data_IF_606695527410
#
_entry.id   IF_606695527410
#
_cell.length_a   1.000
_cell.length_b   1.000
_cell.length_c   1.000
_cell.angle_alpha   90.00
_cell.angle_beta   90.00
_cell.angle_gamma   90.00
#
_symmetry.space_group_name_H-M   'P 1'
#
loop_
_entity.id
_entity.type
_entity.pdbx_description
1 polymer ?
#
# COMPACT_ATOMS: atom_id res chain seq x y z
N UNK A 1 39.21 -11.39 11.35
CA UNK A 1 38.19 -10.42 11.80
C UNK A 1 37.33 -10.07 10.66
N UNK A 2 36.29 -10.30 10.25
CA UNK A 2 34.96 -10.08 9.42
C UNK A 2 34.52 -8.85 9.85
N UNK A 3 34.49 -7.65 8.39
CA UNK A 3 34.46 -6.60 8.55
C UNK A 3 32.81 -6.96 8.04
N UNK A 4 31.96 -6.42 9.15
CA UNK A 4 30.29 -6.40 8.41
C UNK A 4 30.22 -5.31 7.55
N UNK A 5 29.78 -5.66 6.70
CA UNK A 5 29.73 -4.78 6.29
C UNK A 5 28.60 -3.78 5.96
N UNK A 6 28.96 -2.55 6.14
CA UNK A 6 27.65 -1.59 6.51
C UNK A 6 26.65 -2.09 5.67
N UNK A 7 25.14 -1.98 6.79
CA UNK A 7 24.10 -2.04 5.77
C UNK A 7 23.70 -0.88 4.86
N UNK A 8 23.69 -1.54 3.49
CA UNK A 8 23.23 -0.99 2.39
C UNK A 8 21.94 0.14 2.58
N UNK A 9 22.39 1.40 1.62
CA UNK A 9 21.25 2.41 2.30
C UNK A 9 19.68 2.10 1.81
N UNK A 10 18.77 2.31 2.47
CA UNK A 10 17.30 1.65 1.71
C UNK A 10 17.41 2.64 0.73
N UNK A 11 16.74 1.96 0.04
CA UNK A 11 15.94 2.37 -1.79
C UNK A 11 14.85 3.10 -1.50
N UNK A 12 14.41 3.71 -2.60
CA UNK A 12 13.25 4.07 -2.92
C UNK A 12 13.22 5.81 -1.95
N UNK A 13 12.19 6.02 -1.14
CA UNK A 13 11.68 7.45 -0.44
C UNK A 13 12.90 7.15 0.94
N UNK A 14 12.79 8.69 0.91
CA UNK A 14 13.27 8.82 2.30
C UNK A 14 13.08 7.96 3.49
N UNK A 15 13.53 7.50 4.59
CA UNK A 15 13.30 6.82 5.43
C UNK A 15 13.46 7.68 6.98
N UNK A 16 12.49 8.63 6.64
CA UNK A 16 12.34 9.91 7.46
C UNK A 16 12.41 9.38 9.19
N UNK A 17 12.99 10.20 10.37
CA UNK A 17 13.31 9.73 11.60
C UNK A 17 11.77 9.31 12.14
N UNK A 18 10.71 8.93 12.18
CA UNK A 18 9.46 8.48 12.17
C UNK A 18 9.53 7.22 11.82
N UNK A 19 9.80 7.12 9.99
CA UNK A 19 9.90 5.76 9.32
C UNK A 19 10.78 5.11 10.35
N UNK A 20 12.10 5.25 10.39
CA UNK A 20 13.39 4.39 11.40
C UNK A 20 12.23 4.20 12.83
N UNK A 21 12.10 4.80 13.25
CA UNK A 21 11.33 5.00 14.91
C UNK A 21 10.17 3.89 14.57
N UNK A 22 9.55 4.04 14.25
CA UNK A 22 8.18 2.77 13.34
C UNK A 22 8.94 1.41 13.37
N UNK A 23 10.00 1.25 12.21
CA UNK A 23 10.90 -0.05 11.96
C UNK A 23 11.80 -0.33 13.13
N UNK A 24 12.53 0.70 13.88
CA UNK A 24 12.88 0.01 14.89
C UNK A 24 11.99 -0.41 16.04
N UNK A 25 10.99 0.02 16.51
CA UNK A 25 9.89 -0.30 17.48
C UNK A 25 9.06 -1.73 16.79
N UNK A 26 9.35 -1.83 15.48
CA UNK A 26 8.28 -3.21 15.03
C UNK A 26 8.84 -4.59 15.40
N UNK A 27 10.80 -4.29 15.73
CA UNK A 27 11.90 -5.96 15.39
C UNK A 27 11.67 -6.29 14.62
N UNK A 28 11.10 -6.21 13.16
CA UNK A 28 11.38 -6.71 11.75
C UNK A 28 12.29 -6.07 10.83
N UNK A 29 13.84 -5.61 12.07
CA UNK A 29 15.00 -5.33 11.45
C UNK A 29 14.97 -4.02 10.52
N UNK A 30 16.19 -3.95 10.10
CA UNK A 30 16.51 -2.69 9.13
C UNK A 30 15.50 -2.30 8.14
N UNK A 31 15.40 -0.83 7.28
CA UNK A 31 15.11 -0.32 6.55
C UNK A 31 15.56 -1.02 5.01
N UNK A 32 15.12 -1.53 4.55
CA UNK A 32 15.25 -2.05 2.92
C UNK A 32 14.90 -1.26 1.71
N UNK A 33 13.48 -0.95 2.37
CA UNK A 33 12.82 0.08 1.10
C UNK A 33 11.76 0.87 1.56
N UNK A 34 11.62 1.67 1.16
CA UNK A 34 10.77 2.63 1.21
C UNK A 34 9.46 3.11 0.06
N UNK A 35 8.48 2.81 0.24
CA UNK A 35 8.14 3.27 -1.11
C UNK A 35 6.58 4.25 -0.03
N UNK A 36 6.70 4.92 -0.81
CA UNK A 36 5.49 6.42 -0.28
C UNK A 36 4.38 6.54 -1.54
N UNK A 37 3.14 6.32 -1.15
CA UNK A 37 1.94 6.57 -2.47
C UNK A 37 1.82 8.26 -2.50
N UNK A 38 2.72 8.57 -3.18
CA UNK A 38 2.26 10.13 -3.67
C UNK A 38 1.52 10.29 -4.50
N UNK A 39 1.07 11.40 -5.05
CA UNK A 39 0.29 11.99 -6.18
C UNK A 39 0.87 11.57 -7.75
N UNK A 40 0.17 11.10 -8.31
CA UNK A 40 0.94 11.25 -10.04
C UNK A 40 0.45 12.47 -10.64
N UNK A 41 0.46 12.15 -11.95
CA UNK A 41 0.39 13.77 -12.90
C UNK A 41 -0.81 14.05 -13.10
N UNK A 42 -1.64 12.88 -13.16
CA UNK A 42 -3.14 13.32 -13.70
C UNK A 42 -3.87 13.72 -11.97
N UNK A 43 -3.50 13.17 -10.96
CA UNK A 43 -3.68 13.43 -9.70
C UNK A 43 -3.57 15.30 -9.46
N UNK A 44 -2.19 15.10 -9.83
CA UNK A 44 -2.04 16.88 -9.45
C UNK A 44 -2.33 17.67 -10.30
N UNK A 45 -2.88 17.16 -11.64
CA UNK A 45 -3.85 18.15 -12.30
C UNK A 45 -4.94 18.42 -11.60
N UNK A 46 -5.89 17.21 -11.14
CA UNK A 46 -6.94 17.59 -10.86
C UNK A 46 -6.71 18.76 -9.42
N UNK A 47 -5.60 18.34 -8.12
CA UNK A 47 -5.60 19.13 -7.31
C UNK A 47 -5.42 20.52 -7.86
N UNK A 48 -4.25 21.02 -8.65
CA UNK A 48 -4.33 22.23 -8.87
C UNK A 48 -5.54 22.77 -9.71
N UNK A 49 -6.73 22.22 -10.52
CA UNK A 49 -7.60 22.13 -11.26
C UNK A 49 -8.87 22.77 -9.93
N UNK A 50 -8.68 22.04 -9.09
CA UNK A 50 -9.58 22.40 -8.17
C UNK A 50 -9.21 23.45 -7.48
N UNK A 51 -8.06 23.90 -6.75
CA UNK A 51 -7.32 25.16 -5.97
C UNK A 51 -7.56 26.19 -6.89
N UNK A 52 -7.59 25.99 -8.54
CA UNK A 52 -7.95 27.24 -8.90
C UNK A 52 -9.28 27.54 -9.23
N UNK A 53 -10.02 26.44 -9.41
CA UNK A 53 -11.69 26.63 -9.46
C UNK A 53 -12.39 26.97 -8.53
N UNK A 54 -11.84 26.60 -7.11
CA UNK A 54 -12.71 26.83 -5.84
C UNK A 54 -11.61 28.65 -5.45
N UNK A 55 -10.74 28.99 -5.65
CA UNK A 55 -10.27 30.14 -5.41
C UNK A 55 -10.11 31.43 -6.43
N UNK A 56 -10.58 31.21 -7.79
CA UNK A 56 -10.75 32.00 -8.66
C UNK A 56 -12.04 32.18 -9.40
N UNK A 57 -12.97 31.18 -9.34
CA UNK A 57 -14.09 30.46 -9.78
C UNK A 57 -15.09 31.77 -9.34
N UNK A 58 -15.25 31.97 -7.87
CA UNK A 58 -15.95 32.70 -7.54
C UNK A 58 -16.12 33.83 -7.51
N UNK A 59 -14.94 34.72 -8.31
CA UNK A 59 -14.46 36.28 -9.02
C UNK A 59 -15.26 36.21 -10.22
N UNK A 60 -15.18 35.12 -10.83
CA UNK A 60 -15.71 34.28 -12.21
C UNK A 60 -17.03 34.89 -13.15
N UNK A 61 -17.59 34.04 -11.61
CA UNK A 61 -19.03 33.68 -11.89
C UNK A 61 -20.10 35.02 -11.02
N UNK A 62 -18.92 36.60 -10.57
CA UNK A 62 -20.02 36.98 -9.71
C UNK A 62 -20.44 37.15 -8.68
N UNK A 63 -19.81 35.88 -7.84
CA UNK A 63 -20.15 36.03 -6.28
C UNK A 63 -19.33 36.46 -5.20
N UNK A 64 -18.11 36.70 -6.15
CA UNK A 64 -17.28 37.36 -4.93
C UNK A 64 -16.17 38.61 -5.74
N UNK A 65 -15.92 39.76 -5.24
CA UNK A 65 -14.82 40.85 -5.90
C UNK A 65 -13.66 40.17 -5.65
N UNK A 66 -12.72 40.58 -6.74
CA UNK A 66 -11.90 40.13 -7.32
C UNK A 66 -10.31 39.99 -6.34
N UNK A 67 -10.53 40.90 -5.00
CA UNK A 67 -9.81 40.99 -3.99
C UNK A 67 -10.18 39.38 -3.24
N UNK A 68 -11.54 38.68 -3.29
CA UNK A 68 -11.38 37.41 -2.67
C UNK A 68 -10.46 36.71 -3.07
N UNK A 69 -9.57 36.60 -4.35
CA UNK A 69 -8.55 35.67 -4.56
C UNK A 69 -7.67 35.46 -4.09
N UNK A 70 -7.40 36.96 -3.01
CA UNK A 70 -6.06 37.44 -2.39
C UNK A 70 -6.25 36.30 -1.15
N UNK A 71 -7.42 36.22 -0.59
CA UNK A 71 -7.37 35.21 0.34
C UNK A 71 -8.13 33.97 0.61
N UNK A 72 -8.48 33.55 -0.94
CA UNK A 72 -9.30 32.19 -1.23
C UNK A 72 -7.74 31.31 -1.81
N UNK A 73 -7.21 32.14 -2.67
CA UNK A 73 -6.16 31.21 -2.90
C UNK A 73 -4.95 30.68 -2.05
N UNK A 74 -4.74 31.56 -1.20
CA UNK A 74 -3.66 30.67 -0.40
C UNK A 74 -4.24 29.92 1.18
N UNK A 75 -5.58 29.90 1.25
CA UNK A 75 -6.86 28.99 2.00
C UNK A 75 -6.75 27.82 1.44
N UNK A 76 -7.36 27.63 0.08
CA UNK A 76 -7.42 26.54 -0.45
C UNK A 76 -5.35 25.56 -0.82
N UNK A 77 -4.92 26.23 -1.20
CA UNK A 77 -3.45 26.10 -1.28
C UNK A 77 -2.50 25.17 -0.17
N UNK A 78 -3.51 25.90 1.52
CA UNK A 78 -3.06 25.64 2.39
C UNK A 78 -4.02 24.41 2.89
N UNK A 79 -5.16 24.32 2.56
CA UNK A 79 -6.05 23.38 2.76
C UNK A 79 -5.49 21.52 1.87
N UNK A 80 -5.26 22.46 0.69
CA UNK A 80 -4.82 20.84 -0.13
C UNK A 80 -3.78 20.63 -0.07
N UNK A 81 -2.65 21.42 1.10
CA UNK A 81 -1.51 20.96 0.92
C UNK A 81 -1.62 19.85 2.15
N UNK A 82 -2.14 20.52 3.51
CA UNK A 82 -2.28 19.28 4.27
C UNK A 82 -3.23 18.33 4.35
N UNK A 83 -4.24 18.31 3.33
CA UNK A 83 -4.82 16.84 2.67
C UNK A 83 -3.36 16.02 2.35
N UNK A 84 -3.12 16.77 1.23
CA UNK A 84 -1.97 16.33 0.25
C UNK A 84 -0.90 15.32 0.79
N UNK A 85 -0.45 16.43 2.54
CA UNK A 85 0.71 15.78 3.29
C UNK A 85 0.44 14.21 3.89
N UNK A 86 -1.17 14.49 4.63
CA UNK A 86 -1.85 13.04 5.21
C UNK A 86 -1.54 11.93 4.39
N UNK A 87 -2.54 11.92 3.06
CA UNK A 87 -2.48 11.25 1.98
C UNK A 87 -0.86 10.88 1.43
N UNK A 88 -0.34 11.64 1.48
CA UNK A 88 1.29 11.09 1.15
C UNK A 88 2.23 10.40 2.37
N UNK A 89 1.30 10.64 3.35
CA UNK A 89 1.73 9.84 4.89
C UNK A 89 1.56 8.35 4.75
N UNK A 90 0.81 7.82 3.51
CA UNK A 90 0.69 6.93 3.54
C UNK A 90 1.95 5.88 3.07
N UNK A 91 2.58 5.16 3.68
CA UNK A 91 3.96 4.29 2.83
C UNK A 91 3.77 2.84 3.34
N UNK A 92 4.59 2.00 2.19
CA UNK A 92 4.85 0.70 2.38
C UNK A 92 6.39 0.56 2.56
N UNK A 93 6.99 0.21 3.97
CA UNK A 93 8.30 0.55 4.10
C UNK A 93 8.82 -1.27 4.35
N UNK A 94 9.58 -1.66 3.43
CA UNK A 94 10.49 -2.71 3.67
C UNK A 94 11.57 -3.42 4.79
N UNK A 95 11.43 -4.68 5.42
CA UNK A 95 12.02 -4.63 6.84
C UNK A 95 13.16 -6.01 6.17
N UNK A 96 14.14 -6.17 6.86
CA UNK A 96 14.40 -7.48 7.05
C UNK A 96 13.64 -8.95 6.75
N UNK A 97 12.34 -8.61 7.60
CA UNK A 97 12.04 -10.17 8.48
C UNK A 97 10.50 -9.54 8.19
N UNK A 98 9.76 -8.63 7.46
CA UNK A 98 8.37 -8.40 7.21
C UNK A 98 8.77 -6.97 6.25
N UNK A 99 7.11 -6.07 6.49
CA UNK A 99 6.57 -4.69 6.13
C UNK A 99 5.97 -4.35 7.11
N UNK A 100 6.64 -2.64 6.91
CA UNK A 100 4.97 -2.09 7.93
C UNK A 100 4.37 -1.18 6.46
N UNK A 101 3.18 -1.01 6.61
CA UNK A 101 2.40 -1.12 5.88
C UNK A 101 1.43 0.04 6.55
N UNK A 102 0.90 1.27 5.48
CA UNK A 102 -0.18 2.34 6.38
C UNK A 102 0.16 3.75 6.63
N UNK A 103 -0.60 4.50 7.31
CA UNK A 103 -0.57 5.70 7.62
C UNK A 103 0.55 6.21 8.56
N UNK A 104 1.49 6.87 8.23
CA UNK A 104 2.66 7.33 8.97
C UNK A 104 2.68 9.03 9.66
N UNK A 105 1.36 9.82 9.19
CA UNK A 105 0.83 10.70 9.52
C UNK A 105 0.81 10.74 11.34
N UNK A 106 0.65 11.98 11.82
CA UNK A 106 0.55 12.19 13.05
C UNK A 106 -0.35 11.46 13.65
N UNK A 107 -0.16 10.87 15.07
CA UNK A 107 -1.28 9.94 15.79
C UNK A 107 -1.74 8.37 14.91
N UNK A 108 -1.21 8.45 13.92
CA UNK A 108 -1.08 6.93 13.40
C UNK A 108 -0.06 6.19 13.30
N UNK A 109 -0.36 5.14 13.41
CA UNK A 109 0.60 4.16 13.74
C UNK A 109 0.65 2.88 12.29
N UNK A 110 1.27 2.54 11.13
CA UNK A 110 1.72 1.51 10.31
C UNK A 110 1.51 0.52 11.49
N UNK A 111 1.14 -0.66 10.65
CA UNK A 111 1.05 -2.05 10.81
C UNK A 111 2.21 -2.75 10.34
N UNK A 112 2.61 -3.59 11.58
CA UNK A 112 3.80 -4.38 11.24
C UNK A 112 3.58 -5.83 10.39
N UNK A 113 3.89 -6.03 9.38
CA UNK A 113 3.20 -7.69 8.97
C UNK A 113 4.65 -8.17 8.93
N UNK A 114 4.74 -9.47 9.76
CA UNK A 114 5.41 -10.27 9.59
C UNK A 114 5.65 -11.09 8.00
N UNK A 115 7.14 -11.65 7.87
CA UNK A 115 6.83 -12.28 6.53
C UNK A 115 6.19 -13.81 7.20
N UNK A 116 6.00 -14.05 8.04
CA UNK A 116 5.37 -15.28 8.17
C UNK A 116 3.76 -14.62 8.52
N UNK A 117 3.06 -13.74 8.97
CA UNK A 117 2.10 -13.08 8.50
C UNK A 117 1.45 -13.19 6.96
N UNK A 118 2.44 -13.44 6.02
CA UNK A 118 2.38 -12.91 4.75
C UNK A 118 2.34 -13.96 3.71
N UNK A 119 1.44 -14.17 2.83
CA UNK A 119 1.98 -15.38 1.59
C UNK A 119 2.72 -14.68 0.58
N UNK A 120 3.69 -14.44 0.80
CA UNK A 120 5.26 -13.72 -0.34
C UNK A 120 4.84 -14.70 -1.59
N UNK A 121 4.07 -15.57 -1.99
CA UNK A 121 4.05 -16.31 -2.81
C UNK A 121 2.85 -16.13 -3.94
N UNK A 122 1.99 -15.35 -3.49
CA UNK A 122 0.81 -14.14 -3.57
C UNK A 122 0.90 -13.12 -3.82
N UNK A 123 2.65 -12.14 -3.86
CA UNK A 123 2.17 -11.07 -4.70
C UNK A 123 2.43 -10.65 -5.63
N UNK A 124 1.01 -10.10 -6.31
CA UNK A 124 1.05 -9.46 -7.50
C UNK A 124 1.13 -8.00 -7.70
N UNK A 125 1.90 -7.19 -9.08
CA UNK A 125 1.54 -6.44 -9.95
C UNK A 125 0.43 -6.17 -11.09
N UNK A 126 -0.58 -5.08 -9.88
CA UNK A 126 -1.53 -5.24 -11.00
C UNK A 126 -1.80 -3.77 -11.47
N UNK A 127 -2.76 -3.47 -12.41
CA UNK A 127 -2.85 -2.42 -13.00
C UNK A 127 -5.02 -2.63 -13.11
N UNK A 128 -5.58 -2.18 -11.89
CA UNK A 128 -6.50 -1.98 -11.61
C UNK A 128 -7.17 -0.73 -11.03
N UNK A 129 -8.59 -0.66 -10.99
CA UNK A 129 -9.16 0.59 -9.99
C UNK A 129 -9.45 0.49 -8.53
N UNK A 130 -9.13 0.83 -7.58
CA UNK A 130 -9.88 1.22 -5.85
C UNK A 130 -11.19 0.24 -6.39
N UNK A 131 -12.12 0.50 -7.28
CA UNK A 131 -13.46 -0.07 -7.12
C UNK A 131 -13.92 -1.20 -7.97
N UNK A 132 -12.99 -1.08 -8.96
CA UNK A 132 -12.90 -2.78 -9.51
C UNK A 132 -11.89 -3.88 -8.38
N UNK A 133 -11.30 -3.65 -7.69
CA UNK A 133 -10.45 -4.51 -6.53
C UNK A 133 -11.34 -4.41 -5.58
N UNK A 134 -12.36 -3.38 -5.37
CA UNK A 134 -13.14 -4.07 -3.90
C UNK A 134 -14.52 -4.81 -4.47
N UNK A 135 -15.23 -4.82 -6.16
CA UNK A 135 -16.04 -5.55 -6.30
C UNK A 135 -15.58 -7.10 -6.28
N UNK A 136 -14.46 -7.49 -6.87
CA UNK A 136 -13.50 -8.33 -7.42
C UNK A 136 -13.56 -9.16 -5.49
N UNK A 137 -13.65 -8.53 -4.66
CA UNK A 137 -12.96 -8.39 -3.33
C UNK A 137 -14.81 -9.37 -2.54
N UNK A 138 -15.40 -8.32 -2.80
CA UNK A 138 -17.00 -8.82 -2.48
C UNK A 138 -17.47 -9.59 -2.69
N UNK A 139 -17.04 -10.26 -4.35
CA UNK A 139 -17.57 -11.18 -5.15
C UNK A 139 -16.73 -12.60 -4.38
N UNK A 140 -15.77 -12.35 -3.81
CA UNK A 140 -15.15 -13.56 -3.31
C UNK A 140 -14.88 -14.02 -1.62
N UNK A 141 -15.73 -12.43 -1.12
CA UNK A 141 -15.69 -12.75 0.10
C UNK A 141 -14.75 -12.58 1.22
N UNK A 142 -13.52 -11.67 0.86
CA UNK A 142 -12.57 -11.27 1.06
C UNK A 142 -12.35 -10.14 1.85
N UNK A 143 -12.08 -9.61 2.69
CA UNK A 143 -12.15 -8.58 3.47
C UNK A 143 -10.58 -7.89 3.15
N UNK A 144 -11.11 -6.41 3.07
CA UNK A 144 -9.85 -5.60 2.17
C UNK A 144 -9.22 -4.41 3.47
N UNK A 145 -7.69 -5.42 3.49
CA UNK A 145 -6.82 -3.93 4.30
C UNK A 145 -6.77 -3.10 3.44
N UNK A 146 -7.65 -2.32 2.71
CA UNK A 146 -7.43 -1.34 2.00
C UNK A 146 -6.64 -0.20 2.04
N UNK A 147 -5.59 0.07 1.67
CA UNK A 147 -5.08 1.58 2.18
C UNK A 147 -4.13 1.75 0.37
N UNK A 148 -5.30 1.63 -0.57
CA UNK A 148 -5.43 1.99 -1.79
C UNK A 148 -5.49 3.88 -1.88
N UNK A 149 -4.92 4.24 -2.18
CA UNK A 149 -5.24 5.49 -3.10
C UNK A 149 -5.47 6.07 -3.73
N UNK A 150 -6.37 6.90 -4.04
CA UNK A 150 -7.41 7.30 -5.10
C UNK A 150 -6.98 7.57 -6.28
N UNK A 151 -5.55 8.05 -6.61
CA UNK A 151 -5.28 8.14 -7.64
C UNK A 151 -4.61 7.40 -8.51
N UNK A 152 -4.27 6.55 -8.14
CA UNK A 152 -3.14 5.41 -8.60
C UNK A 152 -4.49 4.21 -9.13
N UNK A 153 -3.88 3.58 -10.23
CA UNK A 153 -4.59 2.12 -10.75
C UNK A 153 -3.46 1.36 -11.02
N UNK A 154 -2.16 1.44 -10.57
CA UNK A 154 -1.29 0.68 -9.88
C UNK A 154 -0.97 0.15 -8.86
N UNK A 155 -1.16 -0.99 -8.61
CA UNK A 155 -0.81 -1.49 -7.14
C UNK A 155 -0.26 -3.19 -7.24
N UNK A 156 0.52 -3.24 -6.23
CA UNK A 156 0.99 -4.36 -5.12
C UNK A 156 0.20 -5.29 -4.10
N UNK A 157 -0.12 -6.46 -3.95
CA UNK A 157 -1.38 -6.75 -3.93
C UNK A 157 -0.88 -8.13 -3.16
N UNK A 158 -0.91 -8.52 -1.66
CA UNK A 158 -0.83 -9.93 -1.00
C UNK A 158 -1.73 -10.23 -0.37
N UNK A 159 -1.79 -11.44 -0.16
CA UNK A 159 -2.30 -12.32 1.45
C UNK A 159 -1.95 -12.05 2.03
N UNK A 160 -2.32 -11.46 3.22
CA UNK A 160 -1.63 -11.75 4.52
C UNK A 160 -2.30 -11.42 5.36
N UNK A 161 -2.12 -11.40 7.20
CA UNK A 161 -2.92 -11.82 7.98
C UNK A 161 -3.81 -10.51 8.23
N UNK A 162 -4.97 -10.26 8.74
CA UNK A 162 -5.74 -9.22 8.74
C UNK A 162 -5.40 -8.21 9.69
N UNK A 163 -5.19 -6.74 9.33
CA UNK A 163 -4.86 -5.63 10.02
C UNK A 163 -5.37 -5.64 11.97
N UNK A 164 -6.42 -5.63 12.03
CA UNK A 164 -6.88 -6.17 13.26
C UNK A 164 -6.44 -6.70 14.39
N UNK A 165 -6.05 -8.22 13.68
CA UNK A 165 -5.61 -9.72 14.49
C UNK A 165 -3.76 -9.38 14.74
N UNK A 166 -3.53 -8.58 13.56
CA UNK A 166 -2.01 -7.94 13.75
C UNK A 166 -1.75 -7.14 14.89
N UNK A 167 -2.60 -6.02 15.06
CA UNK A 167 -2.63 -5.04 16.28
C UNK A 167 -3.06 -5.97 17.61
N UNK A 168 -3.97 -6.91 17.72
CA UNK A 168 -4.59 -7.76 18.47
C UNK A 168 -3.12 -8.32 19.41
N UNK A 169 -3.04 -9.25 18.45
CA UNK A 169 -1.77 -10.03 18.68
C UNK A 169 -0.42 -9.38 18.95
N UNK A 170 -0.18 -7.67 18.57
CA UNK A 170 0.99 -7.38 19.06
C UNK A 170 0.65 -6.76 20.14
N UNK A 171 -0.45 -6.29 20.38
CA UNK A 171 -0.82 -5.61 22.01
C UNK A 171 -0.82 -6.87 22.82
N UNK A 172 -0.63 -8.24 22.81
CA UNK A 172 -0.62 -9.19 23.42
C UNK A 172 0.66 -9.38 23.67
N UNK A 173 1.49 -9.52 22.86
CA UNK A 173 2.65 -9.58 22.36
C UNK A 173 2.85 -11.57 22.00
N UNK A 174 1.90 -11.42 21.22
CA UNK A 174 1.34 -13.19 20.53
C UNK A 174 2.56 -13.12 19.03
N UNK A 175 3.14 -14.48 19.11
CA UNK A 175 3.40 -14.45 17.77
C UNK A 175 2.31 -14.78 16.64
N UNK A 176 2.35 -14.37 15.46
CA UNK A 176 1.25 -14.55 14.40
C UNK A 176 2.41 -15.14 12.78
N UNK A 177 0.66 -16.48 12.96
CA UNK A 177 1.80 -16.76 11.40
C UNK A 177 0.28 -16.97 10.56
N UNK A 178 0.45 -16.52 8.81
CA UNK A 178 -0.16 -16.97 8.80
C UNK A 178 -1.20 -17.84 8.93
N UNK A 179 -0.53 -19.10 8.59
CA UNK A 179 -1.31 -20.59 8.79
C UNK A 179 -2.18 -20.78 9.71
N UNK A 180 -2.44 -20.11 10.98
CA UNK A 180 -3.01 -20.06 12.06
C UNK A 180 -3.99 -18.80 11.98
N UNK A 181 -3.99 -17.95 11.01
CA UNK A 181 -4.62 -16.81 11.74
C UNK A 181 -6.63 -17.10 11.25
N UNK A 182 -7.09 -16.65 12.42
CA UNK A 182 -8.68 -16.46 12.25
C UNK A 182 -9.13 -15.41 10.87
N UNK A 183 -8.47 -14.72 10.48
CA UNK A 183 -8.47 -13.71 9.86
C UNK A 183 -7.55 -13.13 8.59
N UNK A 184 -8.01 -13.12 7.43
CA UNK A 184 -6.63 -13.25 6.23
C UNK A 184 -7.43 -11.82 5.51
N UNK A 185 -6.63 -11.01 4.87
CA UNK A 185 -7.56 -9.69 3.97
C UNK A 185 -6.61 -9.75 3.08
N UNK A 186 -6.51 -9.46 1.64
CA UNK A 186 -6.45 -9.14 0.42
C UNK A 186 -5.48 -7.55 1.17
N UNK A 187 -4.28 -7.22 0.72
CA UNK A 187 -3.43 -6.09 1.50
C UNK A 187 -3.35 -5.55 -0.32
N UNK A 188 -3.24 -4.33 -0.61
CA UNK A 188 -3.64 -3.59 -1.82
C UNK A 188 -2.75 -2.07 -1.28
N UNK A 189 -1.47 -2.15 -1.82
CA UNK A 189 -0.78 -0.90 -1.92
C UNK A 189 -0.49 -0.62 -2.91
N UNK A 190 -0.94 1.17 -3.47
CA UNK A 190 -0.70 1.45 -4.44
C UNK A 190 0.52 2.56 -4.83
N UNK A 191 0.77 1.98 -5.96
CA UNK A 191 2.41 2.50 -6.52
C UNK A 191 2.28 3.67 -7.93
N UNK A 192 3.10 4.68 -7.35
CA UNK A 192 2.72 5.88 -7.99
C UNK A 192 2.81 5.71 -10.17
N UNK A 193 3.90 5.14 -10.22
CA UNK A 193 4.43 4.85 -11.91
C UNK A 193 4.64 3.34 -11.82
N UNK A 194 5.03 2.88 -13.01
CA UNK A 194 5.23 1.27 -13.75
C UNK A 194 6.78 0.98 -12.46
N UNK A 195 8.14 2.14 -12.64
CA UNK A 195 9.08 1.68 -12.15
C UNK A 195 8.98 1.45 -10.30
N UNK A 196 8.25 2.56 -9.99
CA UNK A 196 8.18 2.30 -8.05
C UNK A 196 7.23 0.80 -7.86
N UNK A 197 6.42 0.40 -8.93
CA UNK A 197 5.70 -1.03 -8.50
C UNK A 197 6.90 -1.90 -8.39
N UNK A 198 7.41 -2.12 -9.90
CA UNK A 198 8.50 -2.79 -9.55
C UNK A 198 9.35 -2.73 -8.55
N UNK A 199 9.35 -1.78 -8.36
CA UNK A 199 10.73 -1.87 -7.03
C UNK A 199 10.52 -2.03 -5.71
N UNK A 200 8.96 -2.02 -5.44
CA UNK A 200 8.28 -2.26 -4.42
C UNK A 200 8.60 -4.30 -4.26
N UNK A 201 8.15 -4.30 -5.49
CA UNK A 201 7.87 -6.04 -6.05
C UNK A 201 9.49 -6.89 -5.62
N UNK A 202 10.44 -5.92 -6.08
CA UNK A 202 11.65 -6.53 -5.96
C UNK A 202 12.50 -6.34 -4.46
N UNK A 203 12.28 -5.13 -3.95
CA UNK A 203 12.53 -5.10 -2.74
C UNK A 203 11.78 -5.97 -1.72
N UNK A 204 10.59 -6.14 -1.90
CA UNK A 204 10.05 -7.31 -1.09
C UNK A 204 10.40 -9.09 -1.42
N UNK A 205 10.54 -9.05 -2.60
CA UNK A 205 11.52 -10.26 -2.85
C UNK A 205 12.54 -10.65 -2.34
N UNK A 206 13.78 -9.70 -2.79
CA UNK A 206 15.16 -9.57 -1.74
C UNK A 206 14.41 -9.50 -0.36
N UNK A 207 14.23 -8.87 0.21
CA UNK A 207 13.78 -9.45 1.83
C UNK A 207 13.61 -10.57 1.93
N UNK A 208 12.37 -11.18 1.15
CA UNK A 208 11.78 -12.16 1.71
C UNK A 208 12.43 -13.42 1.31
N UNK A 209 13.98 -13.44 0.46
CA UNK A 209 14.66 -14.18 0.09
C UNK A 209 15.61 -14.21 0.86
N UNK A 210 16.27 -12.67 1.32
CA UNK A 210 17.00 -12.85 2.68
C UNK A 210 17.05 -13.28 3.99
N UNK A 211 15.67 -13.62 4.49
CA UNK A 211 14.81 -13.91 4.99
C UNK A 211 14.80 -15.49 5.70
N UNK A 212 15.08 -15.96 4.41
CA UNK A 212 14.86 -17.59 3.84
C UNK A 212 13.12 -17.57 3.82
N UNK A 213 12.63 -17.23 3.54
CA UNK A 213 10.87 -17.68 3.36
C UNK A 213 10.85 -18.71 2.13
N UNK A 214 10.27 -19.66 2.41
CA UNK A 214 10.12 -20.32 1.20
C UNK A 214 9.23 -19.76 -0.03
N UNK A 215 9.46 -19.82 -1.30
CA UNK A 215 8.89 -19.64 -2.10
C UNK A 215 9.07 -17.80 -3.10
N UNK A 216 10.11 -17.57 -1.90
CA UNK A 216 10.50 -15.87 -2.29
C UNK A 216 11.60 -15.76 -3.36
N UNK A 217 12.14 -16.69 -4.01
CA UNK A 217 12.82 -16.94 -5.40
C UNK A 217 12.17 -16.79 -6.32
N UNK A 218 10.93 -16.91 -6.67
CA UNK A 218 9.90 -16.83 -7.78
C UNK A 218 8.43 -15.82 -7.41
N UNK A 219 9.11 -14.76 -6.58
CA UNK A 219 8.24 -13.44 -6.61
C UNK A 219 8.31 -12.54 -7.53
N UNK A 220 9.95 -12.12 -7.63
CA UNK A 220 9.63 -11.48 -9.03
C UNK A 220 8.96 -11.70 -10.27
N UNK A 221 9.18 -13.41 -10.39
CA UNK A 221 8.75 -13.76 -11.81
C UNK A 221 7.12 -14.04 -11.70
N UNK A 222 6.50 -14.42 -10.66
CA UNK A 222 5.42 -14.14 -10.96
C UNK A 222 4.28 -13.28 -10.56
N UNK A 223 5.25 -12.00 -9.99
CA UNK A 223 4.47 -11.00 -9.59
C UNK A 223 4.91 -9.82 -10.87
N UNK A 224 5.34 -9.86 -11.71
CA UNK A 224 6.03 -9.15 -13.05
C UNK A 224 5.60 -9.81 -14.17
N UNK A 225 5.90 -9.35 -15.28
CA UNK A 225 5.15 -7.66 -15.34
C UNK A 225 3.61 -7.56 -14.60
N UNK A 226 2.97 -6.28 -14.47
CA UNK A 226 2.09 -5.86 -14.13
C UNK A 226 0.79 -6.18 -15.13
N UNK A 227 0.38 -6.90 -14.72
CA UNK A 227 -1.22 -7.24 -15.55
C UNK A 227 -2.30 -6.66 -15.09
N UNK A 228 -3.46 -6.23 -15.84
CA UNK A 228 -4.62 -5.86 -15.76
C UNK A 228 -5.72 -6.92 -15.18
N UNK A 229 -6.15 -6.26 -14.22
CA UNK A 229 -7.33 -7.09 -13.72
C UNK A 229 -8.79 -6.69 -14.01
N UNK A 230 -9.50 -7.42 -14.45
CA UNK A 230 -10.81 -7.26 -14.90
C UNK A 230 -11.87 -7.67 -14.19
N UNK A 231 -13.10 -6.40 -14.10
CA UNK A 231 -14.11 -7.38 -13.03
C UNK A 231 -14.51 -8.75 -13.08
N UNK A 232 -14.21 -9.76 -13.61
CA UNK A 232 -14.49 -10.86 -13.59
C UNK A 232 -13.90 -11.58 -12.71
N UNK A 233 -14.65 -13.28 -12.76
CA UNK A 233 -13.75 -14.21 -11.76
C UNK A 233 -12.23 -14.67 -12.73
N UNK A 234 -12.05 -14.54 -13.75
CA UNK A 234 -10.55 -14.45 -14.26
C UNK A 234 -10.04 -13.77 -13.62
N UNK A 235 -10.33 -12.09 -13.68
CA UNK A 235 -9.83 -11.54 -12.95
C UNK A 235 -9.39 -11.61 -11.63
N UNK A 236 -10.17 -11.64 -10.45
CA UNK A 236 -9.85 -12.30 -9.15
C UNK A 236 -8.85 -13.41 -9.36
N UNK A 237 -8.71 -14.35 -10.25
CA UNK A 237 -7.62 -15.72 -10.00
C UNK A 237 -6.44 -14.51 -10.89
N UNK A 238 -6.36 -13.59 -11.22
CA UNK A 238 -4.95 -12.79 -11.49
C UNK A 238 -4.44 -12.22 -10.51
N UNK A 239 -5.42 -12.09 -9.22
CA UNK A 239 -4.75 -11.97 -7.76
C UNK A 239 -3.84 -13.04 -6.71
N UNK A 240 -4.12 -14.06 -7.68
CA UNK A 240 -3.38 -15.30 -7.07
C UNK A 240 -3.94 -15.67 -5.49
N UNK A 241 -5.22 -15.42 -5.44
CA UNK A 241 -5.65 -15.53 -3.87
C UNK A 241 -5.82 -16.97 -3.71
N UNK A 242 -5.08 -17.98 -2.86
CA UNK A 242 -4.91 -19.22 -2.69
C UNK A 242 -6.67 -19.44 -1.91
N UNK A 243 -6.99 -20.72 -2.76
CA UNK A 243 -8.15 -21.05 -2.72
C UNK A 243 -8.98 -21.30 -1.21
N UNK A 244 -7.57 -21.57 0.07
CA UNK A 244 -8.02 -21.84 1.58
C UNK A 244 -8.50 -20.16 1.96
N UNK A 245 -8.18 -19.09 1.28
CA UNK A 245 -8.29 -17.62 1.72
C UNK A 245 -9.70 -17.48 0.93
N UNK A 246 -10.46 -17.86 0.16
CA UNK A 246 -11.64 -18.11 -0.53
C UNK A 246 -12.94 -18.22 0.17
N UNK A 247 -13.81 -17.21 0.43
CA UNK A 247 -14.98 -17.70 1.01
C UNK A 247 -15.47 -19.05 0.50
N UNK A 248 -16.20 -19.78 1.55
CA UNK A 248 -17.06 -20.88 1.16
C UNK A 248 -18.21 -20.76 -0.32
N UNK A 249 -18.22 -19.69 -0.33
CA UNK A 249 -19.18 -19.14 -1.04
C UNK A 249 -18.90 -18.92 -2.42
N UNK A 250 -17.13 -18.59 -2.49
CA UNK A 250 -16.98 -18.62 -3.51
C UNK A 250 -15.57 -19.94 -4.10
N UNK A 251 -15.90 -20.99 -3.32
CA UNK A 251 -15.70 -22.49 -3.59
C UNK A 251 -16.46 -23.35 -4.44
N UNK A 252 -18.02 -22.96 -4.52
CA UNK A 252 -18.84 -23.46 -4.98
C UNK A 252 -19.01 -23.16 -6.77
N UNK A 253 -18.28 -24.12 -7.72
CA UNK A 253 -19.00 -23.64 -8.78
C UNK A 253 -20.39 -23.23 -9.02
N UNK A 254 -20.42 -22.17 -10.33
CA UNK A 254 -21.85 -22.04 -10.21
C UNK A 254 -22.13 -23.26 -11.28
N UNK A 255 -23.93 -23.88 -10.58
CA UNK A 255 -24.51 -24.99 -11.38
C UNK A 255 -25.27 -24.58 -12.63
#
# INVERSE_FOLDING_TARGET
MSGAAAPAAPTGARATRKVRHHAAASGLGAVRHVSASTPNAPAWTVVVVLVLVFSVGPALVGNAGVGAIGYLLPSFVAIAAVILWFLASEKLVVLDHGILVGSFAPFQRPVAVPFAALDVTSVRAVVASQRTLGLLLADRGVSTASRTVLWSRRAVTFVGVAPRALRQARARGEHVDLGTASAVDLWVFSARDPRRQEQVVRALGDAARAAGVPGAEHVEARALPAQPVPVSPQGADRLAIPERFRSARARQPAR
#
